data_IF_223086589025
#
_entry.id   IF_223086589025
#
_cell.length_a   1.000
_cell.length_b   1.000
_cell.length_c   1.000
_cell.angle_alpha   90.00
_cell.angle_beta   90.00
_cell.angle_gamma   90.00
#
_symmetry.space_group_name_H-M   'P 1'
#
loop_
_entity.id
_entity.type
_entity.pdbx_description
1 polymer ?
#
# COMPACT_ATOMS: atom_id res chain seq x y z
N UNK A 1 0.73 -5.71 16.54
CA UNK A 1 2.20 -4.87 15.71
C UNK A 1 2.10 -4.87 14.81
N UNK A 2 1.39 -3.57 15.04
CA UNK A 2 0.39 -2.59 13.26
C UNK A 2 1.46 -2.73 12.10
N UNK A 3 0.83 -2.94 11.26
CA UNK A 3 1.41 -3.29 9.93
C UNK A 3 1.85 -1.81 9.38
N UNK A 4 0.97 -0.67 10.14
CA UNK A 4 1.68 0.37 10.02
C UNK A 4 3.14 0.81 10.99
N UNK A 5 3.58 0.21 11.83
CA UNK A 5 4.76 0.53 12.13
C UNK A 5 5.89 -0.34 11.37
N UNK A 6 5.85 -1.02 10.20
CA UNK A 6 6.45 -1.72 9.58
C UNK A 6 6.87 -1.13 7.90
N UNK A 7 6.12 -0.37 7.78
CA UNK A 7 5.68 0.59 6.70
C UNK A 7 5.65 1.83 6.79
N UNK A 8 7.04 2.80 6.48
CA UNK A 8 6.64 4.52 6.83
C UNK A 8 6.02 4.88 5.87
N UNK A 9 4.81 5.65 5.78
CA UNK A 9 4.13 6.22 4.24
C UNK A 9 3.04 4.99 3.91
N UNK A 10 2.85 4.69 4.32
CA UNK A 10 1.43 3.79 4.19
C UNK A 10 0.19 4.32 3.77
N UNK A 11 -0.90 4.44 3.03
CA UNK A 11 -1.78 5.59 3.03
C UNK A 11 -3.03 4.78 3.42
N UNK A 12 -3.84 5.33 3.93
CA UNK A 12 -5.20 4.45 3.80
C UNK A 12 -6.58 5.02 3.51
N UNK A 13 -7.50 4.35 2.89
CA UNK A 13 -8.59 5.03 2.32
C UNK A 13 -7.86 5.67 0.65
N UNK A 14 -7.48 5.59 0.21
CA UNK A 14 -7.05 6.13 -1.20
C UNK A 14 -8.10 5.61 -2.33
N UNK A 15 -8.57 6.57 -3.13
CA UNK A 15 -8.78 6.28 -4.11
C UNK A 15 -8.49 5.94 -5.47
N UNK A 16 -8.65 4.36 -5.80
CA UNK A 16 -7.88 4.07 -6.81
C UNK A 16 -8.27 4.19 -8.19
N UNK A 17 -9.48 4.54 -8.30
CA UNK A 17 -9.60 5.88 -9.40
C UNK A 17 -8.98 6.96 -9.64
N UNK A 18 -8.04 7.59 -8.70
CA UNK A 18 -7.25 8.11 -9.64
C UNK A 18 -5.52 8.04 -9.74
N UNK A 19 -5.83 6.28 -9.74
CA UNK A 19 -4.40 5.79 -9.57
C UNK A 19 -4.39 4.79 -10.88
N UNK A 20 -5.57 4.13 -11.85
CA UNK A 20 -5.94 3.59 -12.78
C UNK A 20 -6.39 4.20 -14.04
N UNK A 21 -5.79 3.68 -15.58
CA UNK A 21 -5.99 3.98 -16.68
C UNK A 21 -7.95 4.51 -16.31
N UNK A 22 -8.56 3.40 -16.55
CA UNK A 22 -9.82 3.73 -16.46
C UNK A 22 -10.92 4.65 -15.96
N UNK A 23 -10.07 4.78 -14.62
CA UNK A 23 -10.68 5.69 -13.55
C UNK A 23 -11.58 5.38 -12.61
N UNK A 24 -11.53 3.72 -12.72
CA UNK A 24 -12.27 3.12 -12.06
C UNK A 24 -12.09 2.21 -10.67
N UNK A 25 -12.10 2.63 -9.50
CA UNK A 25 -11.73 1.56 -7.95
C UNK A 25 -12.00 2.22 -7.39
N UNK A 26 -12.98 1.94 -6.26
CA UNK A 26 -13.11 2.35 -4.39
C UNK A 26 -11.67 2.47 -3.75
N UNK A 27 -12.14 3.48 -2.41
CA UNK A 27 -11.01 3.48 -1.81
C UNK A 27 -10.24 2.20 -1.35
N UNK A 28 -8.96 2.06 -1.49
CA UNK A 28 -8.26 1.09 -0.91
C UNK A 28 -8.09 1.15 0.90
N UNK A 29 -8.15 0.07 1.13
CA UNK A 29 -7.66 -0.51 3.17
C UNK A 29 -6.59 0.22 3.26
N UNK A 30 -5.60 -0.26 2.57
CA UNK A 30 -4.45 0.70 2.59
C UNK A 30 -3.86 0.37 1.09
N UNK A 31 -3.43 2.15 0.72
CA UNK A 31 -2.45 2.08 -0.46
C UNK A 31 -0.72 2.19 -0.12
N UNK A 32 -0.35 1.96 -1.13
CA UNK A 32 1.74 1.94 -1.08
C UNK A 32 2.32 2.09 -1.96
N UNK A 33 2.89 3.38 -1.49
CA UNK A 33 4.09 3.85 -3.38
C UNK A 33 4.99 3.62 -3.22
N UNK A 34 6.06 2.76 -3.92
CA UNK A 34 7.31 1.92 -3.92
C UNK A 34 7.78 3.15 -4.52
N UNK A 35 8.77 3.46 -3.82
CA UNK A 35 10.06 4.08 -4.66
C UNK A 35 11.58 3.38 -5.30
N UNK A 36 11.86 2.55 -4.78
CA UNK A 36 12.78 1.83 -4.81
C UNK A 36 12.38 0.14 -4.82
N UNK A 37 12.97 -0.68 -5.18
CA UNK A 37 13.04 -2.41 -4.99
C UNK A 37 12.89 -2.99 -3.67
N UNK A 38 14.01 -2.08 -2.82
CA UNK A 38 13.82 -2.54 -1.20
C UNK A 38 12.31 -2.26 -0.59
N UNK A 39 12.15 -0.90 -0.84
CA UNK A 39 10.87 -0.99 -0.49
C UNK A 39 9.80 -1.58 -0.65
N UNK A 40 9.59 -1.97 -1.86
CA UNK A 40 8.94 -2.86 -2.29
C UNK A 40 8.84 -4.46 -2.22
N UNK A 41 9.94 -4.74 -1.58
CA UNK A 41 10.46 -6.09 -0.82
C UNK A 41 9.73 -6.39 0.96
N UNK A 42 10.08 -5.13 1.23
CA UNK A 42 9.54 -4.82 2.77
C UNK A 42 8.06 -4.57 3.09
N UNK A 43 7.36 -3.76 1.65
CA UNK A 43 6.05 -3.81 1.64
C UNK A 43 5.43 -5.33 1.78
N UNK A 44 5.82 -6.07 0.70
CA UNK A 44 5.10 -7.49 0.50
C UNK A 44 5.63 -8.32 1.82
N UNK A 45 6.86 -8.13 2.34
CA UNK A 45 7.54 -9.05 3.71
C UNK A 45 6.06 -8.49 5.09
N UNK A 46 6.24 -7.31 4.97
CA UNK A 46 4.82 -6.55 5.95
C UNK A 46 3.77 -7.11 5.80
N UNK A 47 2.96 -7.34 4.73
CA UNK A 47 1.84 -7.82 4.07
C UNK A 47 1.49 -9.38 4.40
N UNK A 48 2.75 -9.87 4.09
CA UNK A 48 2.55 -11.47 4.56
C UNK A 48 2.83 -12.03 5.97
N UNK A 49 3.27 -10.84 6.82
CA UNK A 49 3.21 -11.17 8.32
C UNK A 49 1.82 -10.74 8.71
N UNK A 50 0.97 -10.12 8.03
CA UNK A 50 0.04 -9.41 8.63
C UNK A 50 -1.68 -9.78 8.24
N UNK A 51 -1.60 -10.37 7.28
CA UNK A 51 -3.17 -11.78 7.26
C UNK A 51 -2.13 -13.00 7.53
#
# INVERSE_FOLDING_TARGET
MDFLDKLPNIKKNVFLAQHTTFKIGGPAKYFYEAKNSEDLVKAVKAAKKSG
#
